data_IF_007238074858
#
_entry.id   IF_007238074858
#
_cell.length_a   1.000
_cell.length_b   1.000
_cell.length_c   1.000
_cell.angle_alpha   90.00
_cell.angle_beta   90.00
_cell.angle_gamma   90.00
#
_symmetry.space_group_name_H-M   'P 1'
#
loop_
_entity.id
_entity.type
_entity.pdbx_description
1 polymer ?
#
# COMPACT_ATOMS: atom_id res chain seq x y z
N UNK A 1 7.31 3.41 10.36
CA UNK A 1 8.50 3.42 9.26
C UNK A 1 7.92 2.39 8.12
N UNK A 2 7.39 3.14 7.18
CA UNK A 2 6.68 2.34 6.50
C UNK A 2 7.91 1.95 5.23
N UNK A 3 8.25 0.70 4.65
CA UNK A 3 9.20 0.89 3.60
C UNK A 3 8.84 -0.20 2.38
N UNK A 4 8.30 0.59 1.02
CA UNK A 4 8.08 0.12 0.32
C UNK A 4 9.60 -0.64 -0.68
N UNK A 5 9.57 -1.72 -1.23
CA UNK A 5 10.78 -1.87 -1.82
C UNK A 5 10.23 -3.25 -3.13
N UNK A 6 10.77 -2.87 -3.68
CA UNK A 6 10.56 -3.82 -5.49
C UNK A 6 12.08 -4.42 -5.30
N UNK A 7 11.90 -6.15 -4.98
CA UNK A 7 12.75 -6.35 -5.50
C UNK A 7 13.17 -6.72 -7.26
N UNK A 8 13.61 -8.01 -7.61
CA UNK A 8 13.93 -8.53 -9.02
C UNK A 8 12.41 -9.25 -9.15
N UNK A 9 12.08 -10.00 -8.58
CA UNK A 9 11.28 -10.78 -8.25
C UNK A 9 10.18 -11.19 -7.80
N UNK A 10 10.23 -9.93 -6.50
CA UNK A 10 9.02 -9.84 -5.45
C UNK A 10 8.98 -8.74 -5.01
N UNK A 11 7.90 -8.17 -4.40
CA UNK A 11 7.77 -6.88 -3.74
C UNK A 11 7.60 -6.61 -2.51
N UNK A 12 7.70 -6.07 -1.78
CA UNK A 12 7.45 -5.99 0.13
C UNK A 12 7.27 -4.74 0.47
N UNK A 13 6.37 -4.71 1.56
CA UNK A 13 6.06 -3.70 2.38
C UNK A 13 6.43 -4.27 3.70
N UNK A 14 7.43 -3.12 3.99
CA UNK A 14 7.89 -3.40 5.37
C UNK A 14 7.15 -2.40 6.58
N UNK A 15 6.47 -3.04 7.83
CA UNK A 15 5.77 -1.88 8.64
C UNK A 15 6.33 -2.37 9.97
N UNK A 16 6.85 -1.41 10.95
CA UNK A 16 6.89 -1.12 12.22
C UNK A 16 5.86 -0.58 13.08
N UNK A 17 5.25 -1.31 13.60
CA UNK A 17 3.81 -1.38 14.76
C UNK A 17 4.49 -1.12 16.32
N UNK A 18 4.48 -0.16 16.73
CA UNK A 18 4.99 0.22 18.43
C UNK A 18 4.00 -0.34 18.67
N UNK A 19 2.56 0.27 19.11
CA UNK A 19 1.56 0.42 19.72
C UNK A 19 1.05 -1.01 19.32
N UNK A 20 0.03 -1.76 19.65
CA UNK A 20 -1.05 -2.74 19.16
C UNK A 20 -2.00 -2.43 18.10
N UNK A 21 -1.91 -2.59 17.34
CA UNK A 21 -3.40 -1.71 16.04
C UNK A 21 -4.18 -3.19 15.61
N UNK A 22 -5.38 -2.64 16.23
CA UNK A 22 -6.61 -3.55 15.92
C UNK A 22 -6.52 -4.13 14.86
N UNK A 23 -6.34 -3.80 13.78
CA UNK A 23 -6.91 -3.55 12.20
C UNK A 23 -5.32 -4.46 11.18
N UNK A 24 -4.58 -4.88 11.70
CA UNK A 24 -3.34 -5.25 10.86
C UNK A 24 -3.88 -6.08 10.13
N UNK A 25 -4.93 -7.30 9.96
CA UNK A 25 -5.72 -8.44 8.68
C UNK A 25 -5.77 -7.37 7.51
N UNK A 26 -6.50 -6.36 8.33
CA UNK A 26 -6.91 -5.45 6.85
C UNK A 26 -6.46 -4.54 6.47
N UNK A 27 -5.24 -3.57 7.27
CA UNK A 27 -4.43 -2.79 6.47
C UNK A 27 -3.50 -4.07 5.79
N UNK A 28 -3.26 -4.80 6.19
CA UNK A 28 -2.06 -6.37 5.23
C UNK A 28 -2.87 -6.29 3.79
N UNK A 29 -4.23 -6.71 3.94
CA UNK A 29 -4.97 -6.77 2.45
C UNK A 29 -4.79 -5.65 1.72
N UNK A 30 -5.24 -4.08 2.47
CA UNK A 30 -4.81 -2.98 1.82
C UNK A 30 -3.95 -2.81 1.10
N UNK A 31 -2.20 -2.88 1.97
CA UNK A 31 -1.02 -3.26 1.15
C UNK A 31 -1.11 -4.00 0.28
N UNK A 32 -1.41 -5.59 0.46
CA UNK A 32 -1.34 -6.18 -1.06
C UNK A 32 -2.01 -5.72 -2.14
N UNK A 33 -3.07 -5.08 -2.00
CA UNK A 33 -3.70 -4.58 -2.72
C UNK A 33 -3.20 -3.14 -3.81
N UNK A 34 -2.35 -2.66 -3.13
CA UNK A 34 -1.71 -1.32 -3.34
C UNK A 34 -0.44 -1.67 -3.79
N UNK A 35 -0.10 -2.46 -3.57
CA UNK A 35 1.37 -2.76 -4.40
C UNK A 35 0.97 -3.90 -5.37
N UNK A 36 0.12 -4.63 -5.54
CA UNK A 36 -0.56 -4.84 -7.13
C UNK A 36 -0.79 -3.50 -7.96
N UNK A 37 -1.17 -2.91 -7.37
CA UNK A 37 -2.10 -1.42 -8.65
C UNK A 37 -0.91 -0.72 -8.61
N UNK A 38 -0.15 -0.35 -8.11
CA UNK A 38 0.93 0.28 -7.89
C UNK A 38 2.36 -0.76 -9.31
N UNK A 39 2.55 -1.62 -9.41
CA UNK A 39 3.58 -2.20 -9.99
C UNK A 39 2.98 -3.10 -11.07
N UNK A 40 1.33 -3.29 -11.01
CA UNK A 40 1.00 -3.71 -11.78
C UNK A 40 0.45 -2.84 -13.54
N UNK A 41 1.33 -2.33 -14.18
CA UNK A 41 0.73 -1.17 -15.21
C UNK A 41 -0.12 -1.89 -15.83
N UNK A 42 -1.24 -0.52 -16.38
CA UNK A 42 -2.35 -0.57 -16.89
C UNK A 42 -2.25 -1.74 -18.39
N UNK A 43 -2.87 -2.37 -18.43
CA UNK A 43 -3.42 -3.39 -19.75
C UNK A 43 -2.06 -4.44 -19.43
N UNK A 44 -1.60 -5.07 -18.45
CA UNK A 44 -0.49 -6.11 -18.36
C UNK A 44 -1.25 -7.15 -17.72
N UNK A 45 -1.14 -8.54 -18.01
CA UNK A 45 -1.84 -9.78 -17.64
C UNK A 45 -1.49 -9.68 -15.92
N UNK A 46 -2.62 -10.43 -15.54
CA UNK A 46 -2.40 -10.82 -14.28
C UNK A 46 -1.33 -11.15 -13.54
N UNK A 47 -0.29 -12.48 -14.95
CA UNK A 47 0.38 -13.32 -14.34
C UNK A 47 2.04 -12.46 -14.42
N UNK A 48 2.00 -11.17 -14.64
CA UNK A 48 3.02 -10.65 -14.50
C UNK A 48 3.23 -9.88 -13.08
N UNK A 49 1.95 -9.93 -12.09
CA UNK A 49 2.22 -9.73 -10.96
C UNK A 49 3.22 -10.81 -9.97
N UNK A 50 3.92 -9.88 -9.31
CA UNK A 50 4.77 -10.38 -8.34
C UNK A 50 4.71 -10.96 -7.10
N UNK A 51 5.09 -12.05 -6.67
CA UNK A 51 4.78 -12.46 -5.05
C UNK A 51 4.92 -11.08 -4.25
N UNK A 52 4.20 -11.15 -3.52
CA UNK A 52 4.19 -10.23 -2.72
C UNK A 52 3.93 -10.48 -1.11
N UNK A 53 4.53 -9.70 -0.24
CA UNK A 53 4.88 -9.82 0.99
C UNK A 53 4.77 -8.75 1.95
N UNK A 54 3.85 -8.81 2.80
CA UNK A 54 3.67 -7.84 4.03
C UNK A 54 4.17 -7.99 5.23
N UNK A 55 5.34 -7.62 5.87
CA UNK A 55 5.55 -7.83 6.82
C UNK A 55 5.04 -7.09 7.78
N UNK A 56 4.89 -6.99 9.21
CA UNK A 56 4.54 -6.24 10.18
C UNK A 56 5.97 -6.66 11.51
N UNK A 57 6.12 -5.81 12.03
CA UNK A 57 7.61 -5.78 12.63
C UNK A 57 6.18 -5.23 14.12
N UNK A 58 6.27 -6.12 15.11
CA UNK A 58 5.21 -5.63 15.81
C UNK A 58 6.06 -5.49 17.14
N UNK A 59 5.94 -4.52 18.25
CA UNK A 59 6.57 -4.70 19.48
C UNK A 59 6.40 -4.98 20.56
N UNK A 60 4.64 -5.52 20.19
CA UNK A 60 3.76 -6.00 20.98
C UNK A 60 3.23 -7.36 20.26
N UNK A 61 3.61 -8.68 20.71
CA UNK A 61 2.22 -9.80 19.97
C UNK A 61 0.73 -8.76 19.61
N UNK A 62 0.30 -9.18 17.89
CA UNK A 62 -1.08 -8.69 18.12
C UNK A 62 -1.72 -9.80 18.98
N UNK A 63 -1.17 -10.93 18.43
CA UNK A 63 -2.53 -12.31 18.85
C UNK A 63 -2.39 -12.71 20.08
N UNK A 64 -1.68 -12.43 20.94
CA UNK A 64 -1.33 -12.95 22.51
C UNK A 64 -1.04 -14.23 22.67
N UNK A 65 -0.51 -15.17 21.58
CA UNK A 65 -0.25 -16.14 21.16
C UNK A 65 1.11 -17.15 21.81
N UNK A 66 2.38 -15.76 21.72
CA UNK A 66 3.39 -16.24 22.13
C UNK A 66 4.32 -16.94 20.96
N UNK A 67 3.81 -16.62 19.91
CA UNK A 67 4.65 -16.79 19.27
C UNK A 67 5.98 -15.81 18.22
N UNK A 68 6.72 -16.30 17.81
CA UNK A 68 8.25 -15.20 17.69
C UNK A 68 7.03 -14.89 15.97
N UNK A 69 6.63 -15.71 15.22
CA UNK A 69 6.61 -15.37 13.69
C UNK A 69 5.34 -16.07 13.51
N UNK A 70 4.38 -14.70 13.22
CA UNK A 70 3.21 -15.48 12.04
C UNK A 70 3.09 -15.48 10.91
N UNK A 71 3.00 -16.21 10.20
CA UNK A 71 2.18 -16.46 8.94
C UNK A 71 1.38 -17.31 8.12
N UNK A 72 0.88 -16.33 7.18
CA UNK A 72 -0.70 -16.27 6.67
C UNK A 72 -0.33 -16.53 4.80
N UNK A 73 -0.77 -17.23 4.94
CA UNK A 73 -1.50 -17.27 3.42
C UNK A 73 -2.87 -17.85 2.95
N UNK A 74 -3.33 -17.54 1.44
CA UNK A 74 -5.11 -17.81 1.59
C UNK A 74 -5.47 -19.64 1.28
N UNK A 75 -5.71 -19.74 2.48
CA UNK A 75 -6.39 -21.34 2.20
C UNK A 75 -7.98 -21.85 2.52
N UNK A 76 -8.10 -22.72 1.64
CA UNK A 76 -9.71 -23.56 1.59
C UNK A 76 -9.73 -24.34 2.90
N UNK A 77 -10.53 -23.54 3.60
CA UNK A 77 -10.77 -24.47 5.20
C UNK A 77 -10.79 -25.63 5.20
N UNK A 78 -11.50 -26.52 4.34
CA UNK A 78 -12.09 -27.71 4.11
C UNK A 78 -11.28 -28.73 3.51
N UNK A 79 -10.25 -28.29 2.67
CA UNK A 79 -9.81 -28.89 1.66
C UNK A 79 -8.35 -29.18 2.04
N UNK A 80 -7.58 -27.61 3.28
CA UNK A 80 -6.55 -27.12 3.35
C UNK A 80 -5.57 -26.94 2.10
N UNK A 81 -6.82 -26.63 1.14
CA UNK A 81 -5.76 -26.17 -0.14
C UNK A 81 -5.08 -24.52 -0.29
N UNK A 82 -4.16 -24.76 -0.31
CA UNK A 82 -3.57 -23.25 -0.46
C UNK A 82 -3.67 -22.73 -1.97
N UNK A 83 -4.44 -21.52 -1.96
CA UNK A 83 -4.83 -20.67 -3.37
C UNK A 83 -3.72 -20.34 -4.00
N UNK A 84 -2.70 -20.26 -3.60
CA UNK A 84 -0.92 -19.50 -4.57
C UNK A 84 -1.20 -18.46 -5.16
N UNK A 85 -1.78 -17.86 -4.46
CA UNK A 85 -1.93 -16.32 -4.58
C UNK A 85 -0.88 -15.57 -4.91
N UNK A 86 0.29 -16.00 -4.32
CA UNK A 86 1.49 -15.56 -4.02
C UNK A 86 2.00 -14.49 -3.07
N UNK A 87 0.51 -14.57 -2.57
CA UNK A 87 0.52 -13.35 -1.29
C UNK A 87 1.10 -13.60 0.17
N UNK A 88 1.47 -12.71 1.02
CA UNK A 88 1.99 -13.41 2.26
C UNK A 88 2.05 -12.67 3.13
N UNK A 89 1.21 -12.45 4.55
CA UNK A 89 1.82 -11.45 5.55
C UNK A 89 2.34 -12.58 6.59
N UNK A 90 3.73 -11.53 6.93
CA UNK A 90 4.55 -12.16 8.01
C UNK A 90 4.17 -11.36 8.98
N UNK A 91 4.00 -11.46 9.94
CA UNK A 91 3.88 -10.65 11.51
C UNK A 91 5.59 -11.08 12.26
N UNK A 92 6.07 -10.30 12.95
CA UNK A 92 7.39 -10.58 13.95
C UNK A 92 6.57 -10.27 14.88
N UNK A 93 6.96 -10.84 16.20
CA UNK A 93 6.39 -10.53 17.12
C UNK A 93 7.98 -9.95 18.32
N UNK A 94 7.66 -9.18 18.60
CA UNK A 94 9.26 -9.00 19.41
C UNK A 94 9.53 -9.40 20.66
N UNK A 95 8.45 -8.78 21.31
CA UNK A 95 7.72 -9.10 23.11
C UNK A 95 7.64 -10.56 23.08
N UNK A 96 7.86 -11.51 22.52
CA UNK A 96 7.36 -13.37 22.31
C UNK A 96 8.60 -14.24 23.54
N UNK A 97 8.20 -15.01 23.97
CA UNK A 97 9.03 -15.30 24.71
C UNK A 97 10.34 -16.24 24.24
N UNK A 98 11.43 -15.65 24.60
CA UNK A 98 12.83 -16.35 24.15
C UNK A 98 13.15 -17.33 23.14
N UNK A 99 12.61 -18.37 23.95
CA UNK A 99 12.49 -19.80 23.60
C UNK A 99 12.08 -19.98 21.95
N UNK A 100 11.14 -19.15 21.73
CA UNK A 100 10.36 -18.87 20.71
C UNK A 100 11.12 -18.32 19.36
N UNK A 101 11.76 -17.72 19.60
CA UNK A 101 12.61 -17.03 18.40
C UNK A 101 13.41 -18.01 17.90
N UNK A 102 13.36 -17.92 16.31
CA UNK A 102 14.38 -18.76 15.72
C UNK A 102 15.73 -18.11 16.02
N UNK A 103 16.92 -19.45 16.04
CA UNK A 103 18.44 -18.27 15.89
C UNK A 103 18.75 -17.55 15.26
N UNK A 104 18.27 -17.40 13.97
CA UNK A 104 18.86 -16.91 12.92
C UNK A 104 17.91 -14.95 12.93
N UNK A 105 17.06 -15.19 13.94
CA UNK A 105 16.28 -13.87 14.39
C UNK A 105 17.02 -13.36 15.48
N UNK A 106 17.75 -14.14 16.69
CA UNK A 106 17.52 -13.52 17.76
C UNK A 106 18.39 -12.06 17.91
N UNK A 107 19.33 -11.99 17.03
CA UNK A 107 20.21 -10.54 17.08
C UNK A 107 19.40 -9.96 16.51
N UNK A 108 18.49 -10.11 15.32
CA UNK A 108 17.73 -8.84 14.51
C UNK A 108 16.36 -8.47 15.47
N UNK A 109 16.25 -9.40 16.72
CA UNK A 109 14.65 -8.83 17.59
C UNK A 109 15.58 -8.47 18.37
N UNK A 110 16.84 -8.79 19.08
CA UNK A 110 17.80 -8.10 20.26
C UNK A 110 17.85 -6.16 20.07
N UNK A 111 18.25 -6.57 18.60
CA UNK A 111 18.11 -5.00 17.89
C UNK A 111 17.37 -4.36 18.03
N UNK A 112 15.93 -4.79 17.42
CA UNK A 112 15.11 -4.37 16.82
C UNK A 112 14.52 -3.91 18.72
N UNK A 113 14.44 -4.82 19.64
CA UNK A 113 14.24 -4.12 21.18
C UNK A 113 14.98 -3.31 21.90
N UNK A 114 16.31 -2.79 21.50
CA UNK A 114 17.24 -2.18 22.29
C UNK A 114 18.37 -1.13 21.82
N UNK A 115 18.53 -1.63 20.55
CA UNK A 115 19.15 -1.13 19.70
C UNK A 115 20.49 -1.90 19.97
N UNK A 116 20.74 -3.31 20.24
CA UNK A 116 22.36 -3.46 20.44
C UNK A 116 22.51 -4.23 19.20
N UNK A 117 23.70 -3.76 18.68
CA UNK A 117 24.66 -4.53 17.49
C UNK A 117 25.02 -5.55 18.26
N UNK A 118 24.91 -6.87 17.52
CA UNK A 118 25.68 -7.89 17.72
C UNK A 118 26.87 -7.44 16.70
N UNK A 119 27.87 -7.65 16.54
CA UNK A 119 29.41 -7.12 15.89
C UNK A 119 29.48 -8.21 15.37
N UNK A 120 29.06 -9.78 15.61
CA UNK A 120 29.50 -10.89 14.43
C UNK A 120 28.25 -11.42 13.44
N UNK A 121 27.23 -10.42 13.48
CA UNK A 121 26.09 -10.43 12.61
C UNK A 121 25.81 -9.17 11.56
N UNK A 122 26.67 -9.61 10.77
CA UNK A 122 26.72 -8.66 9.14
C UNK A 122 25.80 -8.14 9.02
N UNK A 123 24.09 -9.03 9.18
CA UNK A 123 22.94 -8.71 8.39
C UNK A 123 22.69 -7.41 9.74
N UNK A 124 22.53 -7.36 10.83
CA UNK A 124 22.47 -6.52 11.91
C UNK A 124 23.16 -5.13 11.81
N UNK A 125 24.36 -5.49 11.87
CA UNK A 125 25.43 -4.06 10.99
C UNK A 125 25.34 -3.34 9.94
N UNK A 126 24.71 -4.18 8.72
CA UNK A 126 24.79 -3.54 7.84
C UNK A 126 22.77 -2.53 7.96
N UNK A 127 21.88 -3.36 8.76
CA UNK A 127 20.56 -2.68 8.83
C UNK A 127 21.24 -1.36 9.81
N UNK A 128 21.97 -1.63 10.79
CA UNK A 128 22.71 -0.54 11.94
C UNK A 128 23.44 0.85 10.88
N UNK A 129 24.10 0.54 9.86
CA UNK A 129 24.79 1.30 9.05
C UNK A 129 24.14 2.07 8.38
N UNK A 130 22.66 1.44 7.79
CA UNK A 130 21.67 2.43 6.98
C UNK A 130 20.66 3.22 7.79
N UNK A 131 20.52 2.22 8.95
CA UNK A 131 19.52 4.08 9.88
C UNK A 131 20.48 4.56 10.38
N UNK A 132 22.13 5.01 10.88
CA UNK A 132 22.86 5.91 10.98
C UNK A 132 23.16 6.64 9.50
N UNK A 133 22.86 6.25 8.44
CA UNK A 133 23.16 7.08 7.21
C UNK A 133 21.84 7.92 7.02
N UNK A 134 20.66 7.20 7.49
CA UNK A 134 19.04 7.80 7.24
C UNK A 134 19.47 9.04 8.09
N UNK A 135 19.61 8.24 9.40
CA UNK A 135 19.51 9.22 11.01
C UNK A 135 20.11 10.33 10.44
N UNK A 136 21.30 10.56 9.62
CA UNK A 136 22.18 11.69 9.16
C UNK A 136 21.76 12.72 8.05
N UNK A 137 21.31 12.06 7.49
CA UNK A 137 20.54 12.54 5.78
C UNK A 137 19.42 12.97 6.19
N UNK A 138 19.38 14.32 6.84
CA UNK A 138 18.32 15.32 6.82
C UNK A 138 16.97 15.56 5.62
N UNK A 139 18.08 15.21 3.84
CA UNK A 139 17.05 14.93 2.91
C UNK A 139 15.93 13.61 2.64
N UNK A 140 16.51 12.29 3.67
CA UNK A 140 16.03 11.10 3.36
C UNK A 140 14.35 11.22 3.71
N UNK A 141 14.23 12.12 4.93
CA UNK A 141 12.87 12.06 5.13
C UNK A 141 11.81 12.49 4.51
N UNK A 142 11.42 12.21 3.57
CA UNK A 142 10.76 12.13 2.34
C UNK A 142 10.35 11.24 1.37
N UNK A 143 10.82 9.57 2.57
CA UNK A 143 10.30 8.37 1.37
C UNK A 143 8.93 8.53 1.58
N UNK A 144 7.84 8.51 0.45
CA UNK A 144 6.56 8.44 1.20
C UNK A 144 5.98 7.47 1.17
N UNK A 145 5.04 7.23 2.40
CA UNK A 145 4.89 5.70 2.97
C UNK A 145 3.81 5.49 1.49
N UNK A 146 3.48 3.96 1.16
CA UNK A 146 2.96 3.46 0.72
C UNK A 146 0.76 4.20 0.60
N UNK A 147 0.59 4.74 1.84
CA UNK A 147 -0.52 5.12 2.53
C UNK A 147 -0.75 6.97 1.82
N UNK A 148 0.42 7.27 2.24
CA UNK A 148 0.74 9.06 1.65
C UNK A 148 0.71 8.92 0.09
N UNK A 149 1.50 7.86 -0.36
CA UNK A 149 1.24 7.76 -2.11
C UNK A 149 0.17 7.59 -2.76
N UNK A 150 -0.45 6.44 -1.38
CA UNK A 150 -2.25 6.27 -2.37
C UNK A 150 -3.25 7.34 -2.23
N UNK A 151 -2.61 8.03 -0.79
CA UNK A 151 -4.02 9.39 -0.65
C UNK A 151 -3.65 10.28 -1.51
N UNK A 152 -2.64 10.37 -2.01
CA UNK A 152 -2.16 11.19 -3.25
C UNK A 152 -2.88 10.74 -4.68
N UNK A 153 -2.95 9.80 -4.48
CA UNK A 153 -3.32 9.30 -6.09
C UNK A 153 -4.87 9.15 -5.57
N UNK A 154 -5.47 8.85 -5.03
CA UNK A 154 -6.71 8.79 -4.70
C UNK A 154 -7.47 9.86 -4.59
N UNK A 155 -6.81 11.31 -4.32
CA UNK A 155 -7.15 12.90 -4.54
C UNK A 155 -7.15 13.09 -5.74
N UNK A 156 -5.70 12.54 -6.60
CA UNK A 156 -5.65 12.98 -8.14
C UNK A 156 -6.77 11.97 -8.85
N UNK A 157 -7.25 10.80 -8.53
CA UNK A 157 -8.01 10.04 -9.30
C UNK A 157 -9.65 10.81 -9.33
N UNK A 158 -10.15 11.36 -8.00
CA UNK A 158 -11.27 11.57 -7.32
C UNK A 158 -11.44 13.04 -8.03
N UNK A 159 -10.73 13.99 -8.49
CA UNK A 159 -10.53 15.46 -8.76
C UNK A 159 -10.45 14.86 -10.31
N UNK A 160 -10.40 14.09 -10.85
CA UNK A 160 -10.34 13.85 -12.21
C UNK A 160 -11.90 13.12 -12.05
N UNK A 161 -11.92 12.30 -11.47
CA UNK A 161 -13.21 11.91 -11.80
C UNK A 161 -14.87 12.95 -11.46
N UNK A 162 -14.40 13.56 -10.46
CA UNK A 162 -15.40 14.69 -10.31
C UNK A 162 -15.69 15.67 -11.79
N UNK A 163 -14.07 16.01 -11.87
CA UNK A 163 -14.12 17.10 -13.15
C UNK A 163 -14.66 16.17 -14.35
N UNK A 164 -14.25 14.77 -14.46
CA UNK A 164 -14.99 14.35 -15.70
C UNK A 164 -16.49 14.00 -15.82
N UNK A 165 -16.97 13.88 -14.78
CA UNK A 165 -18.56 13.53 -14.78
C UNK A 165 -19.77 14.99 -14.00
N UNK A 166 -18.93 15.85 -13.76
CA UNK A 166 -19.09 17.29 -13.95
C UNK A 166 -19.08 17.78 -15.90
N UNK A 167 -18.21 17.76 -16.10
CA UNK A 167 -18.10 17.94 -17.84
C UNK A 167 -19.34 16.76 -18.15
N UNK A 168 -19.42 15.58 -18.04
CA UNK A 168 -20.44 14.68 -18.77
C UNK A 168 -21.65 15.05 -18.64
N UNK A 169 -22.12 15.64 -17.67
CA UNK A 169 -23.16 16.01 -17.17
C UNK A 169 -23.84 17.06 -17.60
N UNK A 170 -22.60 18.54 -17.72
CA UNK A 170 -23.16 19.65 -18.47
C UNK A 170 -23.12 19.77 -19.99
N UNK A 171 -22.56 18.12 -20.60
CA UNK A 171 -23.08 17.68 -22.04
C UNK A 171 -24.27 17.31 -22.17
N UNK A 172 -24.82 15.88 -21.01
CA UNK A 172 -25.96 15.56 -20.94
C UNK A 172 -27.27 16.47 -21.06
N UNK A 173 -27.08 18.06 -20.17
CA UNK A 173 -27.73 19.01 -20.02
C UNK A 173 -28.08 19.82 -21.21
N UNK A 174 -26.61 20.32 -21.83
CA UNK A 174 -26.75 21.15 -23.41
C UNK A 174 -27.55 20.24 -23.84
N UNK A 175 -26.89 19.13 -24.33
CA UNK A 175 -28.30 18.41 -25.21
C UNK A 175 -29.47 18.26 -25.35
N UNK A 176 -30.14 17.97 -23.73
CA UNK A 176 -31.10 17.52 -23.90
C UNK A 176 -31.70 19.11 -24.27
N UNK A 177 -31.10 20.48 -23.78
CA UNK A 177 -31.72 21.59 -24.05
C UNK A 177 -31.92 21.80 -25.75
N UNK A 178 -30.91 21.38 -26.24
CA UNK A 178 -30.83 21.65 -27.42
C UNK A 178 -31.70 20.70 -28.39
N UNK A 179 -32.43 19.37 -27.84
CA UNK A 179 -33.48 18.63 -28.18
C UNK A 179 -34.55 19.44 -28.01
N UNK A 180 -34.85 20.33 -27.08
CA UNK A 180 -35.72 20.91 -26.50
C UNK A 180 -36.17 22.30 -27.64
N UNK A 181 -35.00 22.52 -28.38
CA UNK A 181 -35.27 23.86 -29.15
C UNK A 181 -34.80 24.89 -28.56
N UNK A 182 -34.08 25.04 -27.23
CA UNK A 182 -33.36 26.37 -26.43
C UNK A 182 -32.42 27.00 -27.49
N UNK A 183 -32.27 28.46 -27.40
CA UNK A 183 -31.26 28.83 -27.94
C UNK A 183 -30.10 28.43 -27.61
N UNK A 184 -29.19 28.32 -28.90
CA UNK A 184 -27.89 27.74 -28.52
C UNK A 184 -27.12 28.68 -27.57
N UNK A 185 -27.33 30.45 -27.74
CA UNK A 185 -26.15 31.23 -26.28
C UNK A 185 -26.78 30.85 -24.88
N UNK A 186 -28.44 30.68 -24.87
CA UNK A 186 -28.70 30.33 -23.52
C UNK A 186 -28.14 29.59 -23.15
N UNK A 187 -28.19 28.21 -23.94
CA UNK A 187 -27.46 26.80 -23.19
C UNK A 187 -25.81 26.85 -22.71
N UNK A 188 -25.56 28.29 -23.91
CA UNK A 188 -24.23 28.60 -23.70
C UNK A 188 -23.76 28.74 -21.92
N UNK A 189 -24.64 29.92 -21.82
CA UNK A 189 -24.89 30.84 -20.60
C UNK A 189 -25.36 29.54 -19.66
N UNK A 190 -26.08 28.63 -19.31
CA UNK A 190 -26.53 27.70 -18.92
C UNK A 190 -25.59 26.55 -18.27
N UNK A 191 -24.79 26.35 -19.44
CA UNK A 191 -24.04 24.81 -19.47
C UNK A 191 -22.34 25.45 -19.41
N UNK A 192 -22.26 26.77 -19.18
CA UNK A 192 -20.88 26.71 -19.78
C UNK A 192 -19.99 26.48 -20.19
N UNK A 193 -20.57 25.76 -21.84
CA UNK A 193 -20.07 25.28 -22.55
C UNK A 193 -19.88 26.10 -23.75
N UNK A 194 -19.01 25.91 -24.66
CA UNK A 194 -18.48 27.38 -25.84
C UNK A 194 -20.08 26.64 -27.23
N UNK A 195 -20.17 27.55 -27.51
CA UNK A 195 -21.28 27.42 -28.62
C UNK A 195 -20.60 26.37 -29.81
N UNK A 196 -19.30 26.43 -29.75
CA UNK A 196 -18.92 25.32 -30.95
C UNK A 196 -18.97 23.38 -30.40
N UNK A 197 -18.88 23.34 -28.89
CA UNK A 197 -18.96 22.23 -28.35
C UNK A 197 -20.44 22.07 -28.17
N UNK A 198 -21.67 22.96 -28.09
CA UNK A 198 -23.16 22.98 -28.25
C UNK A 198 -23.36 22.42 -29.43
N UNK A 199 -23.13 23.11 -30.55
CA UNK A 199 -23.16 22.53 -31.94
C UNK A 199 -22.60 21.15 -32.07
N UNK A 200 -21.41 20.76 -31.67
CA UNK A 200 -21.67 19.13 -32.03
C UNK A 200 -21.92 18.00 -31.10
N UNK A 201 -22.91 18.39 -30.54
CA UNK A 201 -23.81 17.69 -29.59
C UNK A 201 -24.60 17.46 -30.12
#
# INVERSE_FOLDING_TARGET
LDVLFEGEKEVYDIEMQVEKEPELSKRSRYYHTSMDTHFLKKGRPYKDLKPSYVIFICMKDPFEMGEAIYQFQMIDKNLQLQLNDETYTIILAIDCPKGKIPRELETFFTYVEREEVDENDDFVKRIHEKVEEVNRDTEVTEIMTIEEEMNIRWHYGYDEGEAAGAAQKQREIAKNMKEKNIPTADIAEITGLSVEEIEKL
#
